data_IF_156695289717
#
_entry.id   IF_156695289717
#
_cell.length_a   1.000
_cell.length_b   1.000
_cell.length_c   1.000
_cell.angle_alpha   90.00
_cell.angle_beta   90.00
_cell.angle_gamma   90.00
#
_symmetry.space_group_name_H-M   'P 1'
#
loop_
_entity.id
_entity.type
_entity.pdbx_description
1 polymer ?
#
# COMPACT_ATOMS: atom_id res chain seq x y z
N UNK A 1 24.05 -1.86 30.27
CA UNK A 1 23.46 -0.47 29.38
C UNK A 1 22.04 -1.35 29.42
N UNK A 2 20.98 -1.23 30.03
CA UNK A 2 19.82 -0.99 29.37
C UNK A 2 19.06 -0.16 28.55
N UNK A 3 19.44 -0.67 27.44
CA UNK A 3 18.64 0.43 26.44
C UNK A 3 17.18 0.12 26.37
N UNK A 4 17.03 1.66 26.26
CA UNK A 4 15.01 1.99 26.36
C UNK A 4 14.77 1.59 25.49
N UNK A 5 14.15 0.84 24.95
CA UNK A 5 13.19 -0.13 23.94
C UNK A 5 12.78 1.22 23.45
N UNK A 6 12.72 2.17 22.82
CA UNK A 6 11.58 3.48 22.30
C UNK A 6 10.97 3.04 20.86
N UNK A 7 9.47 3.19 20.87
CA UNK A 7 8.69 2.86 20.02
C UNK A 7 8.18 4.29 19.49
N UNK A 8 8.93 4.44 18.23
CA UNK A 8 8.43 5.56 17.85
C UNK A 8 6.95 5.04 16.63
N UNK A 9 5.83 6.27 16.94
CA UNK A 9 4.70 5.92 15.65
C UNK A 9 4.74 7.18 14.54
N UNK A 10 4.71 6.55 13.32
CA UNK A 10 4.93 7.14 12.10
C UNK A 10 3.68 8.06 11.25
N UNK A 11 2.80 7.25 11.55
CA UNK A 11 1.30 7.24 10.72
C UNK A 11 0.23 6.97 10.91
N UNK A 12 -0.70 7.32 11.30
CA UNK A 12 -2.53 6.37 11.77
C UNK A 12 -3.52 6.60 10.56
N UNK A 13 -4.26 5.71 10.44
CA UNK A 13 -5.40 5.80 9.33
C UNK A 13 -6.65 4.80 10.13
N UNK A 14 -7.57 5.67 9.55
CA UNK A 14 -8.79 4.72 10.11
C UNK A 14 -9.00 4.46 8.47
N UNK A 15 -9.72 2.98 8.37
CA UNK A 15 -10.36 2.45 6.81
C UNK A 15 -11.35 3.38 7.16
N UNK A 16 -11.89 3.97 5.81
CA UNK A 16 -13.23 4.82 5.26
C UNK A 16 -14.45 4.41 5.73
N UNK A 17 -14.69 3.10 6.29
CA UNK A 17 -16.18 2.43 5.88
C UNK A 17 -16.51 1.43 7.58
N UNK A 18 -15.09 1.26 7.80
CA UNK A 18 -14.70 0.18 8.95
C UNK A 18 -13.81 0.54 10.55
N UNK A 19 -14.56 -0.16 11.18
CA UNK A 19 -13.91 0.15 12.58
C UNK A 19 -12.54 -0.28 12.70
N UNK A 20 -11.70 0.37 11.68
CA UNK A 20 -10.19 -0.72 12.07
C UNK A 20 -9.46 0.55 11.65
N UNK A 21 -8.52 0.75 12.94
CA UNK A 21 -7.15 1.37 12.84
C UNK A 21 -6.12 0.98 12.55
N UNK A 22 -5.30 1.63 11.76
CA UNK A 22 -3.99 1.11 11.42
C UNK A 22 -2.92 2.05 12.26
N UNK A 23 -1.84 2.02 12.46
CA UNK A 23 -0.56 2.64 13.27
C UNK A 23 0.78 1.95 12.77
N UNK A 24 1.47 2.67 11.97
CA UNK A 24 2.41 2.26 11.69
C UNK A 24 3.61 2.58 12.68
N UNK A 25 4.54 2.36 13.48
CA UNK A 25 5.48 2.00 14.60
C UNK A 25 6.80 1.23 13.77
N UNK A 26 7.55 1.97 14.05
CA UNK A 26 9.29 1.59 14.37
C UNK A 26 9.97 0.82 15.95
N UNK A 27 10.21 -0.03 15.99
CA UNK A 27 10.90 -0.07 17.84
C UNK A 27 12.60 0.09 17.33
N UNK A 28 13.19 0.41 17.93
CA UNK A 28 14.48 0.51 17.80
C UNK A 28 15.12 -0.42 17.52
N UNK A 29 14.97 -1.56 18.58
CA UNK A 29 15.82 -3.15 18.50
C UNK A 29 14.75 -4.44 17.72
N UNK A 30 13.93 -4.08 17.65
CA UNK A 30 13.28 -4.98 17.11
C UNK A 30 13.09 -4.84 15.29
N UNK A 31 12.63 -3.65 14.83
CA UNK A 31 12.03 -2.78 13.87
C UNK A 31 10.66 -2.49 13.67
N UNK A 32 10.16 -2.44 12.04
CA UNK A 32 8.60 -1.64 11.67
C UNK A 32 7.69 -2.87 12.09
N UNK A 33 6.85 -2.22 12.39
CA UNK A 33 5.19 -3.12 12.49
C UNK A 33 4.17 -2.28 11.54
N UNK A 34 2.95 -2.48 11.87
CA UNK A 34 1.67 -2.25 11.72
C UNK A 34 1.01 -3.16 13.03
N UNK A 35 0.55 -2.07 13.94
CA UNK A 35 -0.62 -2.34 14.83
C UNK A 35 -2.27 -2.09 14.60
N UNK A 36 -2.95 -2.81 14.76
CA UNK A 36 -3.96 -2.81 14.62
C UNK A 36 -5.08 -2.63 15.46
N UNK A 37 -6.25 -1.53 15.36
CA UNK A 37 -7.19 -1.17 16.71
C UNK A 37 -8.78 -1.18 16.44
N UNK A 38 -9.59 -1.40 17.45
CA UNK A 38 -11.06 -0.62 16.98
C UNK A 38 -11.42 0.87 17.37
N UNK A 39 -12.66 1.15 17.39
CA UNK A 39 -12.69 2.07 17.86
C UNK A 39 -13.04 2.04 20.12
N UNK A 40 -13.28 0.82 20.21
CA UNK A 40 -13.29 0.39 21.42
C UNK A 40 -11.82 0.77 22.61
N UNK A 41 -10.79 0.95 21.39
CA UNK A 41 -9.37 1.20 21.66
C UNK A 41 -8.91 0.36 22.78
N UNK A 42 -7.89 0.53 23.81
CA UNK A 42 -7.08 -0.79 24.05
C UNK A 42 -5.89 -1.12 23.33
N UNK A 43 -5.80 -2.51 23.92
CA UNK A 43 -4.66 -2.91 23.20
C UNK A 43 -4.88 -3.45 21.53
N UNK A 44 -3.74 -3.36 20.83
CA UNK A 44 -4.09 -3.92 19.33
C UNK A 44 -4.36 -5.58 19.12
N UNK A 45 -5.52 -5.26 18.36
CA UNK A 45 -5.93 -7.04 18.66
C UNK A 45 -5.24 -8.03 17.44
N UNK A 46 -4.75 -7.13 16.88
CA UNK A 46 -3.52 -7.55 15.61
C UNK A 46 -2.24 -6.87 15.51
N UNK A 47 -0.89 -7.20 15.44
CA UNK A 47 -0.05 -6.65 14.67
C UNK A 47 0.40 -7.38 13.68
N UNK A 48 0.64 -6.60 12.60
CA UNK A 48 1.54 -7.79 11.54
C UNK A 48 3.02 -8.01 12.23
N UNK A 49 3.87 -8.75 10.71
CA UNK A 49 5.28 -9.23 11.17
C UNK A 49 6.16 -7.92 11.80
N UNK A 50 7.02 -8.32 12.47
CA UNK A 50 7.97 -7.45 12.66
C UNK A 50 9.00 -7.46 11.74
N UNK A 51 9.92 -6.17 10.89
CA UNK A 51 10.75 -6.45 9.52
C UNK A 51 11.91 -5.54 10.55
N UNK A 52 12.83 -6.20 10.94
CA UNK A 52 14.17 -6.22 11.69
C UNK A 52 14.79 -4.47 10.38
N UNK A 53 14.80 -3.62 11.23
CA UNK A 53 15.74 -2.84 9.81
C UNK A 53 14.80 -2.40 9.03
N UNK A 54 13.60 -2.18 8.47
CA UNK A 54 12.53 -1.79 7.76
C UNK A 54 11.58 -1.26 8.09
N UNK A 55 11.21 0.22 7.78
CA UNK A 55 10.03 0.95 8.76
C UNK A 55 9.13 0.72 7.75
N UNK A 56 8.12 0.35 7.98
CA UNK A 56 7.15 1.00 7.02
C UNK A 56 6.93 2.56 6.90
N UNK A 57 6.88 2.84 6.06
CA UNK A 57 6.83 4.48 5.08
C UNK A 57 5.84 5.01 4.75
N UNK A 58 4.72 3.82 4.04
CA UNK A 58 4.08 4.33 3.54
C UNK A 58 2.32 3.15 3.84
N UNK A 59 0.93 3.94 3.82
CA UNK A 59 0.24 2.51 3.88
C UNK A 59 -1.22 3.22 3.69
N UNK A 60 -2.09 2.18 2.55
CA UNK A 60 -2.96 3.05 2.59
C UNK A 60 -4.45 1.58 2.38
N UNK A 61 -5.57 1.72 3.34
CA UNK A 61 -6.41 1.18 2.80
C UNK A 61 -7.25 0.80 1.91
N UNK A 62 -7.59 -0.30 1.74
CA UNK A 62 -8.06 -1.26 0.62
C UNK A 62 -9.66 -0.15 0.76
N UNK A 63 -10.37 0.14 -0.75
CA UNK A 63 -11.54 0.98 -0.23
C UNK A 63 -12.94 0.58 0.73
N UNK A 64 -12.72 -0.40 0.36
CA UNK A 64 -14.26 -1.81 0.58
C UNK A 64 -13.73 -2.96 2.04
N UNK A 65 -12.14 -3.36 1.73
CA UNK A 65 -11.86 -4.38 1.95
C UNK A 65 -11.28 -4.39 3.54
N UNK A 66 -11.20 -5.61 4.37
CA UNK A 66 -10.50 -5.25 5.52
C UNK A 66 -8.83 -5.52 5.03
N UNK A 67 -7.99 -4.97 4.41
CA UNK A 67 -6.81 -4.97 3.92
C UNK A 67 -6.09 -3.88 3.29
N UNK A 68 -4.86 -4.05 4.15
CA UNK A 68 -3.75 -2.50 4.08
C UNK A 68 -2.84 -3.19 3.46
N UNK A 69 -2.91 -2.28 2.58
CA UNK A 69 -1.55 -2.41 1.74
C UNK A 69 -0.29 -1.48 2.07
N UNK A 70 0.97 -1.88 2.36
CA UNK A 70 1.74 -1.65 2.88
C UNK A 70 3.23 -1.15 2.20
N UNK A 71 3.68 -0.37 1.84
CA UNK A 71 4.82 0.20 1.45
C UNK A 71 5.97 0.42 2.57
N UNK A 72 6.76 -0.65 2.29
CA UNK A 72 8.27 -0.54 3.54
C UNK A 72 9.70 0.29 2.45
N UNK A 73 10.62 0.80 3.51
CA UNK A 73 11.69 1.24 3.53
C UNK A 73 12.53 0.79 2.84
N UNK A 74 12.74 -0.68 2.75
CA UNK A 74 13.40 -1.85 1.38
C UNK A 74 12.51 -1.17 -0.48
N UNK A 75 11.63 -0.92 -0.56
CA UNK A 75 10.81 -0.83 -1.45
C UNK A 75 9.89 -2.21 -1.54
N UNK A 76 10.06 -3.21 -1.09
CA UNK A 76 8.84 -4.19 -1.13
C UNK A 76 7.70 -3.72 -0.36
N UNK A 77 6.71 -4.50 -0.53
CA UNK A 77 5.29 -4.01 -0.34
C UNK A 77 4.64 -5.62 -0.02
N UNK A 78 3.62 -5.22 0.85
CA UNK A 78 2.94 -6.58 1.62
C UNK A 78 1.48 -5.72 1.78
N UNK A 79 0.61 -6.59 2.01
CA UNK A 79 -1.05 -6.65 2.25
C UNK A 79 -1.54 -7.29 3.09
N UNK A 80 -1.80 -6.54 4.16
CA UNK A 80 -2.37 -7.35 5.76
C UNK A 80 -4.18 -7.40 5.73
N UNK A 81 -4.41 -8.53 6.12
CA UNK A 81 -5.98 -8.32 6.77
C UNK A 81 -5.73 -8.50 8.22
N UNK A 82 -5.88 -7.49 9.04
CA UNK A 82 -6.17 -8.06 10.16
C UNK A 82 -6.60 -8.47 11.05
N UNK A 83 -8.29 -8.67 10.36
CA UNK A 83 -9.88 -9.56 10.33
C UNK A 83 -9.37 -11.07 10.73
N UNK A 84 -8.30 -11.36 9.30
CA UNK A 84 -8.22 -12.67 9.23
C UNK A 84 -7.14 -12.74 9.66
N UNK A 85 -6.26 -11.74 9.91
CA UNK A 85 -4.69 -12.22 10.79
C UNK A 85 -3.90 -12.95 9.54
N UNK A 86 -4.00 -12.42 8.37
CA UNK A 86 -3.11 -13.02 7.12
C UNK A 86 -2.02 -11.98 6.72
N UNK A 87 -1.32 -11.95 6.62
CA UNK A 87 -0.19 -11.42 5.49
C UNK A 87 0.86 -11.99 4.49
N UNK A 88 0.25 -11.04 3.12
CA UNK A 88 1.11 -12.02 2.24
C UNK A 88 2.48 -11.90 2.64
N UNK A 89 3.48 -12.77 1.63
CA UNK A 89 4.66 -12.39 1.43
C UNK A 89 5.11 -10.88 1.27
N UNK A 90 6.80 -10.98 1.54
CA UNK A 90 6.86 -9.62 0.99
C UNK A 90 7.34 -9.17 -0.58
N UNK A 91 6.28 -8.56 -1.12
CA UNK A 91 6.53 -8.78 -2.78
C UNK A 91 7.61 -7.44 -2.87
N UNK A 92 8.99 -7.89 -3.76
CA UNK A 92 9.90 -7.05 -4.25
C UNK A 92 8.87 -6.66 -5.22
N UNK A 93 9.02 -5.25 -5.45
CA UNK A 93 8.70 -4.27 -6.38
C UNK A 93 9.38 -4.00 -7.56
N UNK A 94 10.49 -3.78 -7.06
CA UNK A 94 11.74 -3.17 -8.08
C UNK A 94 12.07 -1.78 -7.44
N UNK A 95 11.18 -1.47 -6.58
CA UNK A 95 11.11 -0.38 -5.85
C UNK A 95 12.79 0.15 -5.11
N UNK A 96 12.59 1.58 -4.61
CA UNK A 96 13.57 1.74 -3.53
C UNK A 96 12.71 1.91 -2.48
N UNK A 97 13.01 3.20 -1.87
CA UNK A 97 12.09 3.84 -0.47
C UNK A 97 11.09 3.80 -0.66
N UNK A 98 9.97 3.23 -0.77
CA UNK A 98 8.19 3.82 -1.14
C UNK A 98 7.91 4.42 -0.74
N UNK A 99 7.27 5.87 -1.06
CA UNK A 99 7.01 7.18 -1.07
C UNK A 99 5.25 7.36 -0.85
N UNK A 100 4.69 6.51 -1.98
CA UNK A 100 3.42 6.26 -2.28
C UNK A 100 2.99 5.18 -2.58
N UNK A 101 1.52 4.71 -1.92
CA UNK A 101 0.97 4.03 -1.97
C UNK A 101 -0.66 4.13 -2.17
N UNK A 102 -1.64 3.66 -2.76
CA UNK A 102 -2.86 3.95 -3.55
C UNK A 102 -4.05 3.19 -4.32
N UNK A 103 -5.13 2.66 -3.72
CA UNK A 103 -5.63 2.28 -4.06
C UNK A 103 -6.78 2.72 -5.58
N UNK A 104 -7.13 2.51 -6.52
CA UNK A 104 -8.33 2.97 -7.10
C UNK A 104 -9.29 3.04 -6.56
N UNK A 105 -10.31 3.73 -6.73
CA UNK A 105 -11.83 3.88 -6.27
C UNK A 105 -12.39 2.11 -6.14
N UNK A 106 -12.33 1.34 -6.82
CA UNK A 106 -12.27 0.19 -7.10
C UNK A 106 -12.16 -0.77 -6.10
N UNK A 107 -10.84 -0.47 -5.73
CA UNK A 107 -9.66 -1.25 -5.29
C UNK A 107 -9.28 -2.44 -6.09
N UNK A 108 -9.43 -2.05 -7.41
CA UNK A 108 -9.09 -3.11 -8.35
C UNK A 108 -7.69 -3.20 -8.57
N UNK A 109 -6.99 -1.89 -8.80
CA UNK A 109 -5.39 -1.58 -9.11
C UNK A 109 -4.97 -0.55 -7.82
N UNK A 110 -3.66 -1.10 -7.86
CA UNK A 110 -2.90 -0.24 -6.65
C UNK A 110 -1.88 -0.32 -7.37
N UNK A 111 -1.45 1.28 -7.17
CA UNK A 111 -0.25 1.49 -7.27
C UNK A 111 0.37 1.99 -6.28
N UNK A 112 1.94 1.80 -6.69
CA UNK A 112 3.15 2.17 -5.31
C UNK A 112 4.29 2.91 -6.49
N UNK A 113 4.90 3.82 -5.64
CA UNK A 113 6.01 4.44 -6.19
C UNK A 113 7.12 4.56 -5.33
N UNK A 114 8.54 4.83 -5.53
CA UNK A 114 9.59 5.38 -4.62
C UNK A 114 9.98 6.82 -4.97
N UNK A 115 11.08 7.37 -4.36
CA UNK A 115 11.47 8.52 -4.25
C UNK A 115 12.13 9.01 -5.48
N UNK A 116 12.57 7.58 -6.21
CA UNK A 116 13.32 8.59 -7.31
C UNK A 116 13.03 8.29 -8.62
N UNK A 117 11.37 8.09 -8.77
CA UNK A 117 10.33 8.19 -9.96
C UNK A 117 9.79 6.83 -10.44
N UNK A 118 10.38 5.69 -9.50
CA UNK A 118 9.89 4.53 -10.34
C UNK A 118 8.23 4.26 -9.64
N UNK A 119 7.23 3.58 -10.69
CA UNK A 119 6.08 3.74 -10.39
C UNK A 119 5.26 2.68 -10.80
N UNK A 120 5.01 1.46 -9.74
CA UNK A 120 4.47 0.21 -10.50
C UNK A 120 3.57 -0.33 -10.16
N UNK A 121 2.24 -0.39 -10.92
CA UNK A 121 1.55 -0.34 -11.10
C UNK A 121 0.74 -2.13 -10.84
N UNK A 122 0.05 -2.76 -10.14
CA UNK A 122 -0.87 -3.82 -9.81
C UNK A 122 -2.18 -3.90 -10.03
N UNK A 123 -2.49 -5.42 -10.51
CA UNK A 123 -3.82 -5.81 -10.14
C UNK A 123 -3.91 -6.72 -9.17
N UNK A 124 -5.21 -6.68 -8.28
CA UNK A 124 -5.25 -6.79 -7.14
C UNK A 124 -6.33 -7.99 -7.61
N UNK A 125 -6.11 -9.47 -6.67
CA UNK A 125 -6.89 -10.85 -6.82
C UNK A 125 -7.42 -10.90 -5.79
N UNK A 126 -8.54 -10.36 -5.46
CA UNK A 126 -9.34 -10.40 -4.16
C UNK A 126 -9.74 -12.42 -3.56
N UNK A 127 -9.25 -13.03 -5.07
CA UNK A 127 -9.79 -14.31 -4.17
C UNK A 127 -8.45 -14.84 -3.87
N UNK A 128 -7.14 -14.48 -4.25
CA UNK A 128 -5.99 -15.14 -3.34
C UNK A 128 -5.36 -14.14 -2.69
N UNK A 129 -6.19 -12.48 -2.63
CA UNK A 129 -5.44 -11.58 -1.30
C UNK A 129 -4.16 -11.20 -2.00
N UNK A 130 -3.80 -11.35 -3.10
CA UNK A 130 -2.39 -11.33 -3.81
C UNK A 130 -2.40 -9.47 -5.22
N UNK A 131 -0.84 -9.18 -5.04
CA UNK A 131 -0.77 -8.15 -5.67
C UNK A 131 -0.08 -9.30 -7.58
N UNK A 132 -1.02 -8.66 -8.66
CA UNK A 132 -0.09 -9.16 -9.66
C UNK A 132 0.64 -7.65 -10.56
N UNK A 133 1.48 -8.23 -11.09
CA UNK A 133 2.14 -6.93 -11.82
C UNK A 133 2.11 -6.78 -13.25
N UNK A 134 1.54 -5.28 -13.32
CA UNK A 134 0.52 -5.25 -14.82
C UNK A 134 1.87 -4.28 -15.34
N UNK A 135 2.28 -3.42 -15.10
CA UNK A 135 3.58 -2.76 -15.69
C UNK A 135 4.23 -1.55 -14.33
N UNK A 136 5.32 -0.89 -15.02
CA UNK A 136 5.99 -0.27 -15.23
C UNK A 136 6.07 1.17 -15.46
N UNK A 137 6.72 2.20 -14.77
CA UNK A 137 6.23 3.25 -15.35
C UNK A 137 7.77 4.43 -14.26
N UNK A 138 8.32 4.86 -15.63
CA UNK A 138 9.53 5.98 -15.04
C UNK A 138 8.91 7.36 -14.67
N UNK A 139 8.68 8.01 -13.79
CA UNK A 139 8.65 9.66 -14.15
C UNK A 139 9.86 9.92 -14.25
N UNK A 140 9.78 11.21 -14.82
CA UNK A 140 11.18 12.07 -15.50
C UNK A 140 11.60 12.62 -14.07
N UNK A 141 11.04 13.26 -13.13
CA UNK A 141 10.63 13.98 -11.65
C UNK A 141 11.14 13.12 -10.85
N UNK A 142 11.79 13.59 -9.78
CA UNK A 142 11.05 12.51 -8.31
C UNK A 142 9.87 13.14 -7.97
N UNK A 143 9.08 11.76 -7.52
CA UNK A 143 7.84 11.78 -7.19
C UNK A 143 7.52 12.87 -5.21
N UNK A 144 7.22 13.74 -5.19
CA UNK A 144 6.81 14.61 -4.07
C UNK A 144 5.70 13.28 -3.05
N UNK A 145 5.89 13.40 -2.39
CA UNK A 145 5.27 12.58 -0.88
C UNK A 145 3.57 12.77 -1.28
N UNK A 146 3.04 13.36 -2.03
CA UNK A 146 1.22 13.87 -2.28
C UNK A 146 1.30 13.25 -4.05
N UNK A 147 1.11 12.07 -4.31
CA UNK A 147 0.64 11.73 -5.73
C UNK A 147 -1.28 11.49 -5.52
N UNK A 148 -1.65 11.91 -6.49
CA UNK A 148 -3.57 11.84 -6.87
C UNK A 148 -3.43 11.05 -7.96
N UNK A 149 -4.25 10.33 -7.75
CA UNK A 149 -4.74 9.18 -9.13
C UNK A 149 -6.18 10.21 -9.62
N UNK A 150 -6.02 11.22 -10.73
CA UNK A 150 -7.28 11.06 -11.31
C UNK A 150 -8.19 9.37 -12.18
N UNK A 151 -8.94 9.26 -11.56
CA UNK A 151 -9.47 8.07 -12.70
C UNK A 151 -10.13 8.62 -13.84
N UNK A 152 -9.52 9.21 -15.02
CA UNK A 152 -10.46 9.51 -16.08
C UNK A 152 -11.26 8.32 -16.34
N UNK A 153 -12.61 8.49 -16.45
CA UNK A 153 -13.63 8.07 -17.50
C UNK A 153 -13.36 7.39 -18.96
N UNK A 154 -13.00 6.61 -18.83
CA UNK A 154 -12.99 6.07 -20.47
C UNK A 154 -14.00 6.49 -21.29
N UNK A 155 -14.01 7.30 -22.23
CA UNK A 155 -14.60 7.68 -23.57
C UNK A 155 -14.61 6.74 -24.45
N UNK A 156 -15.13 5.90 -24.57
CA UNK A 156 -15.31 5.35 -25.87
C UNK A 156 -15.70 5.55 -26.76
N UNK A 157 -14.78 6.23 -27.46
CA UNK A 157 -15.34 6.46 -28.84
C UNK A 157 -14.87 5.46 -29.65
N UNK A 158 -16.13 4.58 -30.31
CA UNK A 158 -15.36 3.97 -31.33
C UNK A 158 -15.85 4.63 -32.76
N UNK A 159 -14.92 4.30 -32.92
CA UNK A 159 -14.60 5.13 -34.52
C UNK A 159 -14.55 4.22 -35.64
N UNK A 160 -15.56 3.57 -36.46
CA UNK A 160 -15.74 2.50 -37.40
C UNK A 160 -15.40 3.52 -38.76
N UNK A 161 -13.62 3.08 -39.19
CA UNK A 161 -13.24 3.80 -40.19
C UNK A 161 -14.19 2.46 -41.57
N UNK A 162 -15.10 2.78 -42.20
CA UNK A 162 -15.75 2.40 -43.05
C UNK A 162 -14.73 3.22 -43.92
N UNK A 163 -13.79 1.80 -44.84
CA UNK A 163 -12.91 2.28 -45.80
C UNK A 163 -14.02 1.66 -47.12
N UNK A 164 -14.89 3.03 -47.58
CA UNK A 164 -15.18 2.68 -49.34
C UNK A 164 -14.15 3.20 -50.27
N UNK A 165 -13.94 1.72 -50.70
CA UNK A 165 -12.96 1.94 -52.16
C UNK A 165 -13.61 2.36 -53.26
N UNK A 166 -12.58 3.29 -54.01
CA UNK A 166 -13.03 3.61 -55.08
C UNK A 166 -14.45 3.45 -56.10
#
# INVERSE_FOLDING_TARGET
MSTTTTTKHLKLEWHSSKDLLAVSSINSNSGGFISFFTKKGGKPFFSSKVRNQNSPTTFCWHPTESLLAIGWESGHLSLVDPTKRTESNDLDAGLKRCCCILWDSEGLLLVAADEIGDIQCFKFDSKESRLEHLCSVKSKEEIPRVVCFKQIPRQFKYINFIKLKK
#
